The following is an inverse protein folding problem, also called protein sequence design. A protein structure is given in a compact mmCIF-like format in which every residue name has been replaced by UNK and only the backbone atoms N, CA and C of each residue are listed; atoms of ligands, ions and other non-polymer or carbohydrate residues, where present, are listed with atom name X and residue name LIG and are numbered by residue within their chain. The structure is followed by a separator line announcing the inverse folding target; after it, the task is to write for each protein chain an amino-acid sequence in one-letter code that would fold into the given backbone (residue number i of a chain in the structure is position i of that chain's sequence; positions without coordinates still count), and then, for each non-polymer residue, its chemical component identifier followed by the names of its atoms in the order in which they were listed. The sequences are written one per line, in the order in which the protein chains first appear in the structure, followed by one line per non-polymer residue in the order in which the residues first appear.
data_IF_023912371571
#
_entry.id   IF_023912371571
#
_cell.length_a   1.000
_cell.length_b   1.000
_cell.length_c   1.000
_cell.angle_alpha   90.00
_cell.angle_beta   90.00
_cell.angle_gamma   90.00
#
_symmetry.space_group_name_H-M   'P 1'
#
loop_
_entity.id
_entity.type
_entity.pdbx_description
1 polymer ?
#
# COMPACT_ATOMS: atom_id res chain seq x y z
N UNK A 1 2.29 -22.94 -10.56
CA UNK A 1 2.79 -22.53 -9.36
C UNK A 1 1.15 -21.57 -8.62
N UNK A 2 1.06 -22.06 -7.17
CA UNK A 2 0.08 -21.49 -6.48
C UNK A 2 0.41 -19.90 -6.31
N UNK A 3 -0.09 -18.73 -6.48
CA UNK A 3 0.13 -17.24 -6.09
C UNK A 3 0.66 -17.29 -4.87
N UNK A 4 0.36 -17.70 -3.70
CA UNK A 4 0.98 -17.69 -2.13
C UNK A 4 2.55 -18.48 -2.59
N UNK A 5 2.93 -19.21 -3.27
CA UNK A 5 4.37 -19.75 -3.01
C UNK A 5 5.04 -17.96 -3.30
N UNK A 6 4.38 -17.94 -4.63
CA UNK A 6 5.31 -16.24 -4.92
C UNK A 6 5.24 -15.31 -4.56
N UNK A 7 4.41 -14.97 -3.31
CA UNK A 7 3.78 -14.23 -2.21
C UNK A 7 5.21 -14.51 -1.37
N UNK A 8 5.11 -15.68 -1.00
CA UNK A 8 6.16 -16.01 -0.07
C UNK A 8 7.72 -16.07 -0.21
N UNK A 9 8.18 -16.11 -1.95
CA UNK A 9 9.20 -16.05 -2.27
C UNK A 9 9.48 -14.48 -1.91
N UNK A 10 8.52 -13.18 -2.18
CA UNK A 10 8.81 -11.97 -2.00
C UNK A 10 9.51 -11.69 -0.62
N UNK A 11 8.42 -12.20 -0.27
CA UNK A 11 8.98 -11.83 1.48
C UNK A 11 10.11 -12.35 1.70
N UNK A 12 11.17 -13.43 1.21
CA UNK A 12 12.34 -13.71 1.73
C UNK A 12 13.21 -12.46 0.91
N UNK A 13 12.75 -12.46 -0.50
CA UNK A 13 13.59 -11.08 -1.12
C UNK A 13 13.26 -9.95 -0.39
N UNK A 14 12.46 -9.60 0.04
CA UNK A 14 12.52 -8.07 0.72
C UNK A 14 13.05 -8.09 1.94
N UNK A 15 12.80 -9.02 2.71
CA UNK A 15 13.32 -9.38 4.27
C UNK A 15 15.40 -9.42 4.04
N UNK A 16 15.62 -10.20 3.14
CA UNK A 16 16.98 -10.27 2.21
C UNK A 16 17.34 -9.25 1.84
N UNK A 17 16.62 -8.03 0.90
CA UNK A 17 16.99 -6.88 0.59
C UNK A 17 17.53 -6.18 2.10
N UNK A 18 16.54 -5.70 3.06
CA UNK A 18 16.76 -5.26 4.13
C UNK A 18 18.08 -5.46 4.81
N UNK A 19 17.96 -6.86 5.25
CA UNK A 19 19.51 -7.14 5.73
C UNK A 19 20.73 -6.63 4.96
N UNK A 20 20.69 -6.99 3.21
CA UNK A 20 21.20 -6.34 2.82
C UNK A 20 22.43 -5.04 2.59
N UNK A 21 20.89 -4.11 2.99
CA UNK A 21 21.18 -2.42 4.03
C UNK A 21 21.76 -2.08 5.27
N UNK A 22 21.81 -3.11 5.99
CA UNK A 22 22.67 -3.18 7.11
C UNK A 22 24.24 -2.89 6.63
N UNK A 23 24.98 -3.39 5.41
CA UNK A 23 25.86 -3.16 5.06
C UNK A 23 26.37 -1.55 4.49
N UNK A 24 27.80 -1.45 4.61
CA UNK A 24 27.98 0.14 4.03
C UNK A 24 28.50 -0.14 2.90
N UNK A 25 28.96 -1.16 2.48
CA UNK A 25 29.48 -1.15 1.21
C UNK A 25 28.42 -0.94 -0.40
N UNK A 26 29.15 -0.45 -1.19
CA UNK A 26 28.36 -0.17 -2.23
C UNK A 26 27.70 -1.81 -3.19
N UNK A 27 28.05 -2.90 -2.56
CA UNK A 27 28.16 -4.32 -3.54
C UNK A 27 26.74 -4.75 -3.01
N UNK A 28 26.94 -4.87 -1.36
CA UNK A 28 25.67 -5.45 -0.58
C UNK A 28 24.66 -4.34 -0.69
N UNK A 29 24.42 -2.63 -0.75
CA UNK A 29 23.64 -1.74 -1.22
C UNK A 29 23.21 -2.28 -2.63
N UNK A 30 23.87 -2.53 -3.80
CA UNK A 30 23.04 -2.70 -5.15
C UNK A 30 22.42 -4.37 -4.90
N UNK A 31 22.94 -5.26 -4.66
CA UNK A 31 22.43 -6.64 -3.97
C UNK A 31 21.00 -6.12 -3.35
N UNK A 32 21.15 -5.35 -2.25
CA UNK A 32 20.02 -4.91 -1.34
C UNK A 32 18.72 -4.24 -2.79
N UNK A 33 18.97 -3.56 -3.19
CA UNK A 33 18.28 -2.80 -4.31
C UNK A 33 17.76 -3.90 -5.58
N UNK A 34 18.20 -4.50 -5.98
CA UNK A 34 18.30 -5.77 -6.56
C UNK A 34 17.18 -6.46 -6.21
N UNK A 35 17.44 -7.10 -5.22
CA UNK A 35 16.67 -8.00 -4.66
C UNK A 35 15.09 -7.63 -4.15
N UNK A 36 14.85 -5.95 -3.49
CA UNK A 36 14.03 -5.35 -3.74
C UNK A 36 13.12 -5.17 -4.71
N UNK A 37 13.69 -4.96 -6.13
CA UNK A 37 13.43 -5.15 -7.43
C UNK A 37 12.76 -6.38 -7.23
N UNK A 38 13.16 -7.42 -7.37
CA UNK A 38 12.95 -8.42 -7.57
C UNK A 38 11.66 -9.31 -6.68
N UNK A 39 11.25 -8.97 -5.08
CA UNK A 39 10.61 -8.69 -4.66
C UNK A 39 9.24 -7.61 -4.58
N UNK A 40 9.69 -6.51 -5.24
CA UNK A 40 8.69 -5.98 -5.88
C UNK A 40 7.62 -6.37 -7.40
N UNK A 41 8.66 -7.69 -8.05
CA UNK A 41 8.52 -8.24 -9.51
C UNK A 41 7.13 -9.09 -9.15
N UNK A 42 7.60 -10.16 -7.97
CA UNK A 42 7.08 -11.13 -7.21
C UNK A 42 5.65 -10.80 -6.70
N UNK A 43 5.70 -9.63 -5.73
CA UNK A 43 4.36 -9.22 -5.30
C UNK A 43 3.01 -8.79 -6.63
N UNK A 44 3.72 -8.02 -7.55
CA UNK A 44 2.98 -7.54 -8.79
C UNK A 44 2.65 -9.36 -9.70
N UNK A 45 3.45 -10.09 -9.32
CA UNK A 45 2.79 -11.10 -10.23
C UNK A 45 2.15 -12.30 -9.34
N UNK A 46 2.08 -12.12 -8.59
CA UNK A 46 1.02 -12.72 -7.37
C UNK A 46 -0.08 -12.39 -7.23
N UNK A 47 -0.29 -11.08 -7.61
CA UNK A 47 -1.31 -10.29 -7.44
C UNK A 47 -2.22 -10.20 -8.61
N UNK A 48 -1.21 -10.45 -10.00
CA UNK A 48 -1.97 -10.60 -11.07
C UNK A 48 -2.82 -12.29 -11.44
N UNK A 49 -1.66 -12.83 -11.19
CA UNK A 49 -2.15 -14.47 -10.76
C UNK A 49 -3.31 -14.66 -10.48
N UNK A 50 -3.51 -14.40 -9.13
CA UNK A 50 -4.90 -14.38 -8.49
C UNK A 50 -5.89 -14.02 -8.69
N UNK A 51 -5.82 -12.87 -9.72
CA UNK A 51 -6.69 -12.06 -10.26
C UNK A 51 -6.97 -13.14 -11.62
N UNK A 52 -6.32 -13.41 -12.12
CA UNK A 52 -6.47 -14.20 -13.41
C UNK A 52 -7.20 -15.76 -13.39
N UNK A 53 -6.28 -16.59 -12.43
CA UNK A 53 -6.76 -17.94 -11.76
C UNK A 53 -8.21 -17.36 -11.03
N UNK A 54 -8.30 -16.68 -10.24
CA UNK A 54 -9.88 -16.51 -9.54
C UNK A 54 -9.63 -16.50 -7.88
N UNK A 55 -8.64 -17.01 -7.85
CA UNK A 55 -7.95 -17.41 -6.50
C UNK A 55 -7.92 -16.25 -5.87
N UNK A 56 -8.36 -14.92 -5.42
CA UNK A 56 -8.73 -14.20 -4.75
C UNK A 56 -9.05 -14.85 -3.33
N UNK A 57 -8.15 -14.66 -2.29
CA UNK A 57 -8.40 -15.44 -0.88
C UNK A 57 -8.25 -14.00 -0.03
N UNK A 58 -9.13 -14.28 0.98
CA UNK A 58 -9.19 -13.17 2.09
C UNK A 58 -7.65 -13.46 2.72
N UNK A 59 -7.16 -14.82 3.40
CA UNK A 59 -5.75 -14.71 3.84
C UNK A 59 -4.54 -14.28 2.34
N UNK A 60 -4.65 -14.44 1.17
CA UNK A 60 -3.59 -13.76 0.11
C UNK A 60 -3.64 -12.31 0.32
N UNK A 61 -5.48 -11.48 0.29
CA UNK A 61 -5.03 -10.33 1.24
C UNK A 61 -4.55 -10.10 1.98
N UNK A 62 -4.35 -10.00 3.16
CA UNK A 62 -3.95 -9.79 4.37
C UNK A 62 -2.55 -10.23 4.47
N UNK A 63 -1.87 -11.26 3.91
CA UNK A 63 -0.89 -12.16 3.61
C UNK A 63 -0.08 -10.31 2.96
N UNK A 64 -0.78 -10.05 2.01
CA UNK A 64 0.02 -8.76 0.82
C UNK A 64 0.24 -7.68 1.59
N UNK A 65 -0.94 -7.23 2.44
CA UNK A 65 -0.82 -6.01 3.44
C UNK A 65 0.23 -6.08 4.22
N UNK A 66 0.59 -7.37 5.67
CA UNK A 66 1.28 -7.73 5.90
C UNK A 66 2.34 -7.64 5.79
N UNK A 67 2.67 -8.05 4.76
CA UNK A 67 4.49 -8.52 4.27
C UNK A 67 4.87 -7.08 3.28
N UNK A 68 4.17 -6.04 3.39
CA UNK A 68 4.83 -4.75 2.65
C UNK A 68 4.84 -4.03 4.20
N UNK A 69 4.41 -4.25 4.88
CA UNK A 69 4.94 -3.75 6.01
C UNK A 69 6.14 -4.24 6.80
N UNK A 70 6.76 -5.69 6.28
CA UNK A 70 7.59 -6.46 6.55
C UNK A 70 8.48 -5.85 6.14
N UNK A 71 8.69 -5.59 4.70
CA UNK A 71 9.77 -5.14 4.29
C UNK A 71 10.20 -3.80 4.40
N UNK A 72 9.17 -2.62 4.46
CA UNK A 72 9.47 -1.50 5.18
C UNK A 72 9.86 -1.54 6.65
N UNK A 73 9.58 -2.26 7.50
CA UNK A 73 9.83 -2.58 8.79
C UNK A 73 11.38 -3.20 8.68
N UNK A 74 12.03 -3.88 8.14
CA UNK A 74 13.46 -4.10 7.41
C UNK A 74 14.11 -3.26 7.54
N UNK A 75 13.90 -2.41 5.80
CA UNK A 75 14.65 -1.08 5.48
C UNK A 75 14.53 -0.30 6.14
N UNK A 76 13.96 -0.13 7.06
CA UNK A 76 13.77 1.28 7.72
C UNK A 76 15.06 0.90 9.31
N UNK A 77 14.52 -0.43 9.90
CA UNK A 77 15.32 -0.97 11.00
C UNK A 77 17.07 -0.78 10.38
N UNK A 78 16.98 -1.41 9.00
CA UNK A 78 18.61 -1.25 8.35
C UNK A 78 19.03 0.32 8.50
N UNK A 79 18.18 0.84 7.98
CA UNK A 79 18.83 2.18 7.98
C UNK A 79 19.18 2.81 9.44
N UNK A 80 18.37 2.64 10.39
CA UNK A 80 18.25 3.19 11.76
C UNK A 80 19.57 2.55 12.59
N UNK A 81 19.81 1.54 12.11
CA UNK A 81 20.92 1.20 12.70
C UNK A 81 22.35 1.32 12.02
N UNK A 82 22.36 1.49 10.95
CA UNK A 82 23.46 2.34 10.47
C UNK A 82 23.84 3.70 10.95
N UNK A 83 22.61 4.57 10.88
CA UNK A 83 22.13 5.82 11.06
C UNK A 83 23.04 6.38 12.23
N UNK A 84 23.02 5.05 13.55
CA UNK A 84 23.36 5.37 14.95
C UNK A 84 24.43 5.55 15.76
N UNK A 85 25.58 5.39 14.43
CA UNK A 85 26.92 5.01 14.44
C UNK A 85 27.58 6.76 13.89
N UNK A 86 26.69 7.28 13.15
CA UNK A 86 26.99 8.34 12.49
C UNK A 86 26.43 10.02 13.37
N UNK A 87 27.32 11.06 12.67
CA UNK A 87 26.61 11.74 13.22
C UNK A 87 25.54 12.64 12.81
N UNK A 88 24.69 13.34 13.51
CA UNK A 88 23.66 14.28 12.87
C UNK A 88 24.71 15.68 11.74
N UNK A 89 24.01 15.77 10.76
CA UNK A 89 24.92 16.67 9.61
C UNK A 89 24.97 18.05 10.21
N UNK A 90 26.30 18.59 10.11
CA UNK A 90 26.75 20.07 10.80
C UNK A 90 26.73 19.63 12.27
N UNK A 91 26.86 18.63 12.71
CA UNK A 91 27.00 18.62 14.40
C UNK A 91 28.40 17.44 14.16
N UNK A 92 28.89 17.52 15.66
CA UNK A 92 29.55 16.68 16.25
C UNK A 92 28.68 15.50 17.15
N UNK A 93 27.74 15.27 17.11
CA UNK A 93 26.59 14.29 17.65
C UNK A 93 26.37 13.62 17.31
N UNK A 94 26.67 11.96 17.59
CA UNK A 94 26.26 10.79 16.74
C UNK A 94 24.47 11.05 17.10
N UNK A 95 23.74 10.21 16.25
CA UNK A 95 22.53 10.18 16.01
C UNK A 95 21.52 9.10 17.06
N UNK A 96 22.67 8.24 17.61
CA UNK A 96 22.46 6.86 18.40
C UNK A 96 20.86 6.58 18.15
N UNK A 97 20.00 6.35 19.41
CA UNK A 97 19.06 6.23 19.54
C UNK A 97 17.93 6.83 19.32
N UNK A 98 17.77 8.36 18.46
CA UNK A 98 17.25 9.26 17.59
C UNK A 98 16.93 8.80 15.79
N UNK A 99 18.49 8.13 15.76
CA UNK A 99 17.61 7.34 13.86
C UNK A 99 16.46 6.31 14.73
N UNK A 100 16.30 5.74 15.37
CA UNK A 100 14.98 4.91 15.14
C UNK A 100 13.90 5.73 15.86
N UNK A 101 13.94 6.78 16.36
CA UNK A 101 12.97 7.92 16.48
C UNK A 101 12.54 8.13 15.09
N UNK A 102 13.54 8.66 14.36
CA UNK A 102 13.27 9.27 13.22
C UNK A 102 13.02 8.08 11.71
N UNK A 103 13.52 6.98 12.23
CA UNK A 103 12.84 5.35 11.56
C UNK A 103 11.75 5.96 11.52
N UNK A 104 10.89 5.31 12.46
CA UNK A 104 9.27 5.77 12.97
C UNK A 104 8.59 6.72 12.71
N UNK A 105 8.60 8.20 12.70
CA UNK A 105 8.38 9.46 11.95
C UNK A 105 8.61 9.17 10.63
N UNK A 106 9.49 8.75 10.03
CA UNK A 106 9.33 8.77 8.41
C UNK A 106 8.74 7.49 8.09
N UNK A 107 8.89 6.29 8.70
CA UNK A 107 7.89 5.39 8.07
C UNK A 107 6.58 5.04 8.39
N UNK A 108 5.86 5.72 9.59
CA UNK A 108 4.72 5.59 10.10
C UNK A 108 4.06 6.82 9.94
N UNK A 109 4.69 8.29 10.50
CA UNK A 109 4.04 9.35 9.96
C UNK A 109 3.30 9.71 8.86
N UNK A 110 4.75 9.49 8.09
CA UNK A 110 4.93 10.34 6.44
C UNK A 110 4.68 9.33 5.42
N UNK A 111 5.31 8.06 5.78
CA UNK A 111 5.48 7.08 4.20
C UNK A 111 4.34 6.38 4.21
N UNK A 112 4.09 6.01 5.42
CA UNK A 112 2.76 4.72 5.59
C UNK A 112 1.51 5.59 4.90
N UNK A 113 1.11 6.83 5.71
CA UNK A 113 -0.16 8.09 5.06
C UNK A 113 0.48 8.77 3.42
N UNK A 114 1.33 8.66 3.15
CA UNK A 114 1.42 9.26 1.77
C UNK A 114 1.26 7.65 0.61
N UNK A 115 1.52 6.91 0.86
CA UNK A 115 1.66 5.35 0.12
C UNK A 115 -0.18 4.96 -0.06
N UNK A 116 -0.44 4.85 1.12
CA UNK A 116 -2.11 4.74 1.34
C UNK A 116 -2.58 5.63 0.21
N UNK A 117 -2.44 7.29 0.78
CA UNK A 117 -3.67 8.12 -0.25
C UNK A 117 -3.01 8.01 -1.94
N UNK A 118 -1.89 7.74 -2.02
CA UNK A 118 -1.11 7.49 -3.56
C UNK A 118 -2.30 6.58 -4.50
N UNK A 119 -2.11 5.31 -3.23
CA UNK A 119 -2.68 4.04 -3.61
C UNK A 119 -4.18 4.40 -4.07
N UNK A 120 -4.90 5.13 -2.47
CA UNK A 120 -6.37 5.41 -3.09
C UNK A 120 -7.03 6.54 -4.10
N UNK A 121 -5.96 7.05 -4.42
CA UNK A 121 -6.16 8.04 -6.24
C UNK A 121 -5.84 6.88 -7.35
N UNK A 122 -5.04 5.71 -7.26
CA UNK A 122 -4.80 5.08 -8.43
C UNK A 122 -6.48 4.20 -8.28
N UNK A 123 -6.23 4.32 -7.16
CA UNK A 123 -7.83 2.65 -7.24
C UNK A 123 -9.08 3.68 -7.64
N UNK A 124 -9.35 5.26 -7.18
CA UNK A 124 -10.37 5.99 -7.77
C UNK A 124 -10.27 6.00 -9.41
N UNK A 125 -9.15 6.15 -10.03
CA UNK A 125 -8.67 6.49 -11.44
C UNK A 125 -9.06 5.02 -11.79
N UNK A 126 -8.28 3.50 -11.27
CA UNK A 126 -9.27 2.32 -12.05
C UNK A 126 -10.53 2.29 -11.95
N UNK A 127 -11.27 2.42 -11.18
CA UNK A 127 -12.53 2.68 -10.83
C UNK A 127 -13.47 3.72 -11.69
N UNK A 128 -13.20 4.70 -12.36
CA UNK A 128 -13.70 5.18 -13.55
C UNK A 128 -13.17 4.57 -14.78
N UNK A 129 -11.64 4.27 -14.69
CA UNK A 129 -11.59 3.43 -16.07
C UNK A 129 -11.98 1.76 -16.25
N UNK A 130 -12.32 1.31 -14.91
CA UNK A 130 -12.51 -0.24 -15.40
C UNK A 130 -13.90 -0.85 -14.89
N UNK A 131 -14.42 0.20 -14.05
CA UNK A 131 -15.64 -0.03 -12.97
C UNK A 131 -15.13 -1.07 -11.83
N UNK A 132 -16.07 -1.13 -10.93
CA UNK A 132 -16.00 -1.82 -9.69
C UNK A 132 -14.61 -3.03 -9.66
N UNK A 133 -15.25 -3.99 -10.81
CA UNK A 133 -14.62 -5.45 -10.73
C UNK A 133 -13.30 -5.00 -11.22
N UNK A 134 -12.56 -4.12 -11.64
CA UNK A 134 -11.00 -3.75 -12.21
C UNK A 134 -10.69 -3.26 -11.06
N UNK A 135 -11.07 -2.15 -9.93
CA UNK A 135 -10.70 -1.63 -8.83
C UNK A 135 -10.91 -1.91 -7.57
N UNK A 136 -10.20 -1.85 -6.76
CA UNK A 136 -9.97 -2.17 -5.10
C UNK A 136 -10.38 -0.75 -4.05
N UNK A 137 -11.98 0.02 -5.07
CA UNK A 137 -12.20 0.94 -4.20
C UNK A 137 -13.09 0.53 -3.30
N UNK A 138 -12.56 0.27 -2.03
CA UNK A 138 -13.66 -0.49 -0.66
C UNK A 138 -13.57 1.38 -0.23
N UNK A 139 -14.97 0.75 0.69
CA UNK A 139 -15.52 2.23 2.25
C UNK A 139 -15.60 1.57 2.68
N UNK A 140 -14.97 2.84 4.20
CA UNK A 140 -15.34 2.48 5.24
C UNK A 140 -16.73 1.47 6.01
N UNK A 141 -17.53 1.93 5.08
CA UNK A 141 -19.19 1.51 5.93
C UNK A 141 -18.95 -0.19 5.36
N UNK A 142 -19.28 -0.31 3.88
CA UNK A 142 -18.56 -1.81 3.51
C UNK A 142 -18.20 -2.28 4.17
N UNK A 143 -16.82 -2.23 4.61
CA UNK A 143 -15.82 -3.05 5.11
C UNK A 143 -16.06 -3.23 6.93
N UNK A 144 -16.88 -1.88 7.13
CA UNK A 144 -17.32 -2.01 8.74
C UNK A 144 -18.44 -3.11 9.03
N UNK A 145 -19.70 -3.03 8.34
CA UNK A 145 -20.43 -3.84 7.90
C UNK A 145 -20.12 -5.40 7.98
N UNK A 146 -19.09 -5.99 6.69
CA UNK A 146 -18.72 -6.74 6.99
C UNK A 146 -18.27 -7.56 8.26
N UNK A 147 -17.32 -6.61 8.68
CA UNK A 147 -16.80 -6.87 10.18
C UNK A 147 -18.10 -7.47 11.59
N UNK A 148 -18.82 -6.30 11.17
CA UNK A 148 -20.26 -6.72 12.09
C UNK A 148 -20.74 -7.96 11.50
N UNK A 149 -20.74 -8.23 10.62
CA UNK A 149 -21.47 -9.61 10.16
C UNK A 149 -20.68 -10.89 10.91
N UNK A 150 -19.08 -10.78 11.12
CA UNK A 150 -18.44 -11.95 11.30
C UNK A 150 -18.44 -12.78 12.56
N UNK A 151 -18.44 -13.78 12.43
CA UNK A 151 -18.39 -14.82 14.19
C UNK A 151 -17.48 -14.09 14.35
N UNK A 152 -17.86 -14.34 15.81
CA UNK A 152 -17.22 -13.50 17.17
C UNK A 152 -16.38 -14.86 17.54
N UNK A 153 -16.04 -16.21 16.93
CA UNK A 153 -14.90 -17.27 17.11
C UNK A 153 -14.28 -17.09 15.75
N UNK A 154 -14.56 -16.15 14.46
CA UNK A 154 -13.19 -15.47 13.86
C UNK A 154 -12.44 -14.55 13.60
N UNK A 155 -11.54 -14.98 14.75
CA UNK A 155 -10.37 -13.74 15.61
C UNK A 155 -10.23 -12.94 14.25
N UNK A 156 -9.34 -13.80 13.16
CA UNK A 156 -8.44 -13.46 12.11
C UNK A 156 -9.09 -12.71 11.21
N UNK A 157 -10.43 -13.01 10.68
CA UNK A 157 -11.30 -12.67 10.01
C UNK A 157 -11.77 -10.92 10.51
N UNK A 158 -12.24 -10.86 11.85
CA UNK A 158 -12.55 -9.75 12.68
C UNK A 158 -11.46 -8.90 12.72
N UNK A 159 -10.20 -9.50 13.16
CA UNK A 159 -8.84 -8.26 13.28
C UNK A 159 -8.59 -7.65 12.30
N UNK A 160 -8.91 -8.86 10.93
CA UNK A 160 -8.56 -8.37 9.64
C UNK A 160 -9.36 -6.90 9.47
N UNK A 161 -10.45 -7.03 9.41
CA UNK A 161 -11.63 -6.12 8.64
C UNK A 161 -11.71 -5.39 9.33
N UNK A 162 -11.66 -4.81 10.97
CA UNK A 162 -11.03 -3.91 11.46
C UNK A 162 -10.24 -2.90 11.61
N UNK A 163 -8.60 -3.94 11.33
CA UNK A 163 -7.75 -2.47 10.67
C UNK A 163 -8.16 -2.48 8.84
N UNK A 164 -8.86 -3.20 8.03
CA UNK A 164 -8.88 -2.63 7.31
C UNK A 164 -10.54 -1.69 6.92
N UNK A 165 -10.92 -1.51 7.67
CA UNK A 165 -12.35 -1.02 7.79
C UNK A 165 -11.48 0.30 8.38
N UNK A 166 -10.72 0.09 9.22
CA UNK A 166 -10.00 1.73 9.78
C UNK A 166 -9.25 2.30 8.75
N UNK A 167 -8.56 1.71 7.98
CA UNK A 167 -7.64 2.12 6.90
C UNK A 167 -8.59 3.22 5.70
N UNK A 168 -9.35 2.25 5.70
CA UNK A 168 -10.31 2.80 4.49
C UNK A 168 -10.78 4.06 4.78
N UNK A 169 -11.28 3.95 6.37
CA UNK A 169 -11.80 5.61 6.57
C UNK A 169 -10.77 6.73 7.09
N UNK A 170 -9.71 6.42 7.34
CA UNK A 170 -8.73 7.36 7.39
C UNK A 170 -7.90 7.60 5.67
N UNK A 171 -8.25 6.70 5.04
CA UNK A 171 -8.53 7.56 3.47
C UNK A 171 -9.86 8.33 3.26
N UNK A 172 -10.80 7.88 3.18
CA UNK A 172 -11.70 8.84 3.23
C UNK A 172 -11.70 10.08 3.96
N UNK A 173 -11.65 10.55 4.96
CA UNK A 173 -10.93 11.40 5.88
C UNK A 173 -10.12 11.87 5.09
N UNK A 174 -9.17 11.94 4.47
CA UNK A 174 -8.29 12.52 3.52
C UNK A 174 -8.66 13.07 2.70
N UNK A 175 -9.49 12.76 1.74
CA UNK A 175 -10.02 13.05 0.65
C UNK A 175 -11.40 13.50 0.90
N UNK A 176 -11.93 14.47 1.49
CA UNK A 176 -13.10 15.20 1.88
C UNK A 176 -13.87 15.48 0.38
N UNK A 177 -13.42 16.14 -0.56
CA UNK A 177 -13.81 16.54 -1.62
C UNK A 177 -13.98 15.59 -2.74
N UNK A 178 -13.43 14.06 -2.87
CA UNK A 178 -13.64 12.95 -3.56
C UNK A 178 -15.13 12.40 -2.66
N UNK A 179 -15.14 12.43 -1.10
CA UNK A 179 -16.21 12.13 -0.70
C UNK A 179 -17.67 12.49 -1.20
N UNK A 180 -17.75 13.94 -0.94
CA UNK A 180 -18.93 14.69 -1.54
C UNK A 180 -18.99 14.56 -3.27
N UNK A 181 -17.74 14.63 -4.20
CA UNK A 181 -18.33 14.03 -5.48
C UNK A 181 -18.88 13.01 -5.43
N UNK A 182 -18.48 11.71 -4.52
CA UNK A 182 -19.39 10.80 -5.04
C UNK A 182 -20.50 10.70 -4.14
N UNK A 183 -20.59 11.30 -3.39
CA UNK A 183 -22.36 11.28 -2.78
C UNK A 183 -23.15 12.18 -3.52
N UNK A 184 -22.34 13.26 -4.23
CA UNK A 184 -23.39 14.12 -5.33
C UNK A 184 -23.82 13.13 -6.37
N UNK A 185 -22.83 12.14 -7.03
CA UNK A 185 -23.16 11.21 -7.85
C UNK A 185 -24.10 9.84 -7.51
N UNK A 186 -24.21 9.85 -6.75
CA UNK A 186 -25.18 8.74 -5.95
C UNK A 186 -26.79 8.96 -6.01
N UNK A 187 -26.84 11.28 -5.60
CA UNK A 187 -27.93 11.22 -5.90
C UNK A 187 -28.23 11.79 -7.14
N UNK A 188 -27.33 11.97 -7.81
CA UNK A 188 -27.74 11.96 -9.49
C UNK A 188 -27.67 11.35 -10.02
N UNK A 189 -27.33 9.70 -10.19
CA UNK A 189 -27.15 8.91 -10.77
C UNK A 189 -27.19 7.54 -10.23
N UNK A 190 -27.46 7.68 -9.24
CA UNK A 190 -28.31 6.18 -8.50
C UNK A 190 -26.93 5.44 -8.32
N UNK A 191 -25.61 5.98 -8.36
CA UNK A 191 -24.36 5.55 -8.04
C UNK A 191 -23.62 5.67 -9.18
N UNK A 192 -22.17 5.63 -8.50
CA UNK A 192 -21.07 5.56 -9.51
C UNK A 192 -20.86 4.90 -10.43
N UNK A 193 -21.65 4.10 -10.50
CA UNK A 193 -21.70 2.79 -11.71
C UNK A 193 -22.39 2.87 -13.10
N UNK A 194 -23.61 3.91 -12.64
CA UNK A 194 -24.25 4.09 -13.33
C UNK A 194 -24.33 5.51 -14.34
N UNK A 195 -23.02 5.85 -14.03
CA UNK A 195 -22.45 7.23 -14.30
C UNK A 195 -22.37 7.38 -16.29
N UNK A 196 -22.52 8.56 -16.73
CA UNK A 196 -22.80 8.89 -17.90
C UNK A 196 -21.67 8.86 -18.84
N UNK A 197 -21.30 7.99 -19.62
CA UNK A 197 -19.76 8.02 -20.41
C UNK A 197 -19.00 9.20 -20.69
N UNK A 198 -19.50 10.24 -20.73
CA UNK A 198 -18.75 11.67 -20.58
C UNK A 198 -18.81 12.13 -20.05
N UNK A 199 -19.30 12.02 -18.48
CA UNK A 199 -18.42 12.22 -17.04
C UNK A 199 -17.28 11.55 -16.92
N UNK A 200 -17.83 10.25 -16.82
CA UNK A 200 -16.31 9.25 -16.96
C UNK A 200 -15.04 9.73 -17.55
N UNK A 201 -15.55 10.29 -19.03
CA UNK A 201 -13.91 10.59 -19.83
C UNK A 201 -13.39 11.48 -19.35
N UNK A 202 -14.33 12.91 -19.27
CA UNK A 202 -13.92 14.11 -18.65
C UNK A 202 -12.96 13.85 -17.27
N UNK A 203 -13.45 13.29 -16.02
CA UNK A 203 -12.88 12.56 -15.22
C UNK A 203 -10.84 12.05 -15.28
N UNK A 204 -11.71 10.76 -16.62
CA UNK A 204 -10.05 10.34 -17.21
C UNK A 204 -9.37 11.05 -17.88
N UNK A 205 -9.62 12.14 -18.04
CA UNK A 205 -8.99 13.04 -18.52
C UNK A 205 -8.36 14.15 -17.82
N UNK A 206 -8.61 14.42 -16.73
CA UNK A 206 -8.08 15.06 -15.43
C UNK A 206 -6.99 14.54 -15.10
N UNK A 207 -7.21 12.67 -14.82
CA UNK A 207 -6.86 12.13 -13.91
C UNK A 207 -5.24 11.44 -14.42
N UNK A 208 -5.80 11.45 -15.49
CA UNK A 208 -4.86 10.74 -16.58
C UNK A 208 -3.33 11.17 -16.25
N UNK A 209 -2.30 12.54 -16.45
CA UNK A 209 -1.54 13.09 -16.57
C UNK A 209 -0.80 12.90 -15.18
N UNK A 210 -1.59 12.87 -13.79
CA UNK A 210 -1.65 12.79 -12.61
C UNK A 210 -1.17 11.37 -12.25
N UNK A 211 -1.53 10.47 -13.18
CA UNK A 211 -0.99 8.66 -12.52
C UNK A 211 0.29 8.35 -12.46
N UNK A 212 1.28 9.08 -13.67
CA UNK A 212 2.49 8.64 -13.44
C UNK A 212 3.64 9.24 -12.23
N UNK A 213 2.70 10.60 -11.73
CA UNK A 213 3.23 10.95 -10.58
C UNK A 213 3.16 10.07 -8.91
N UNK A 214 1.38 9.38 -9.08
CA UNK A 214 0.63 8.88 -8.19
C UNK A 214 1.23 7.77 -8.05
N UNK A 215 1.96 7.45 -9.44
CA UNK A 215 2.74 5.66 -9.79
C UNK A 215 4.09 5.64 -8.76
N UNK A 216 4.81 7.41 -8.88
CA UNK A 216 6.24 7.12 -7.95
C UNK A 216 6.02 7.26 -6.56
N UNK A 217 4.60 7.61 -5.70
CA UNK A 217 4.45 7.59 -4.59
C UNK A 217 3.98 6.57 -3.79
N UNK A 218 2.99 5.61 -4.86
CA UNK A 218 2.97 4.13 -4.12
C UNK A 218 3.80 3.40 -3.76
N UNK A 219 3.78 2.48 -2.93
CA UNK A 219 4.72 1.07 -2.75
C UNK A 219 5.26 0.60 -3.73
N UNK A 220 5.01 0.72 -4.27
CA UNK A 220 5.65 -0.25 -5.71
C UNK A 220 7.18 0.30 -6.82
N UNK A 221 7.02 1.55 -6.39
CA UNK A 221 8.27 2.55 -7.02
C UNK A 221 9.16 3.51 -6.38
N UNK A 222 9.02 3.01 -5.14
CA UNK A 222 10.09 3.96 -4.30
C UNK A 222 11.26 2.94 -4.08
#
# INVERSE_FOLDING_TARGET
IHPNVITILSIFLGIGSGYMFMFEDMMHNILGVVLLMFANFCDSTDGQMARLTGKKTLIGRMLDGFFFFLWFFCIYAAFAYRLMDDNIPFTDIEWGWWSWVLAVVAGVLFHSPQSSLSDYYRQIHLFFLKGKNGSELDNYASQRAIYEGLAKKDVLGRAFYFNYANYCKSQEKRTPEFQRLMAEMKKKYNGAEALPEDVKQEFLAQSRPLMPFTNILTFNTR
#
